data_IF_691035457893
#
_entry.id   IF_691035457893
#
_cell.length_a   1.000
_cell.length_b   1.000
_cell.length_c   1.000
_cell.angle_alpha   90.00
_cell.angle_beta   90.00
_cell.angle_gamma   90.00
#
_symmetry.space_group_name_H-M   'P 1'
#
loop_
_entity.id
_entity.type
_entity.pdbx_description
1 polymer ?
#
# COMPACT_ATOMS: atom_id res chain seq x y z
N UNK A 1 4.69 9.79 34.92
CA UNK A 1 4.47 8.56 35.78
C UNK A 1 5.25 8.00 36.09
N UNK A 2 5.99 7.79 37.07
CA UNK A 2 7.18 6.87 37.63
C UNK A 2 5.87 5.64 38.23
N UNK A 3 5.75 4.68 37.64
CA UNK A 3 5.57 3.03 38.58
C UNK A 3 6.31 2.56 39.48
N UNK A 4 5.97 2.93 40.64
CA UNK A 4 7.18 1.83 41.36
C UNK A 4 6.55 0.30 41.50
N UNK A 5 7.23 0.00 40.49
CA UNK A 5 7.19 -1.17 40.52
C UNK A 5 8.31 -2.48 39.66
N UNK A 6 8.32 -2.96 40.15
CA UNK A 6 9.83 -3.79 40.20
C UNK A 6 10.12 -3.61 38.40
N UNK A 7 11.34 -3.91 38.12
CA UNK A 7 12.11 -4.19 36.27
C UNK A 7 11.08 -5.44 35.66
N UNK A 8 10.72 -6.59 36.68
CA UNK A 8 9.70 -7.32 36.14
C UNK A 8 8.55 -6.76 36.16
N UNK A 9 7.96 -6.17 37.12
CA UNK A 9 6.57 -5.71 36.85
C UNK A 9 6.15 -4.73 35.29
N UNK A 10 7.13 -3.81 35.13
CA UNK A 10 7.37 -3.19 33.67
C UNK A 10 7.25 -4.00 32.66
N UNK A 11 8.55 -4.75 32.82
CA UNK A 11 9.14 -5.58 31.52
C UNK A 11 7.52 -6.55 31.61
N UNK A 12 6.65 -6.59 32.48
CA UNK A 12 5.42 -8.53 32.07
C UNK A 12 4.65 -7.39 31.55
N UNK A 13 4.10 -6.10 32.15
CA UNK A 13 2.83 -4.78 31.14
C UNK A 13 3.23 -4.84 30.11
N UNK A 14 4.92 -4.26 29.94
CA UNK A 14 4.90 -4.17 28.11
C UNK A 14 4.97 -5.80 27.34
N UNK A 15 5.19 -6.26 28.01
CA UNK A 15 4.78 -7.65 27.02
C UNK A 15 3.31 -8.22 26.74
N UNK A 16 2.40 -8.27 27.74
CA UNK A 16 1.42 -8.51 28.03
C UNK A 16 0.42 -7.15 26.66
N UNK A 17 0.74 -6.23 26.66
CA UNK A 17 0.36 -5.06 26.08
C UNK A 17 0.85 -5.40 24.41
N UNK A 18 1.66 -5.37 24.56
CA UNK A 18 2.82 -6.34 22.78
C UNK A 18 1.97 -6.91 22.64
N UNK A 19 1.46 -8.38 23.20
CA UNK A 19 0.98 -9.60 22.97
C UNK A 19 -0.50 -9.21 22.78
N UNK A 20 -1.32 -8.34 23.53
CA UNK A 20 -2.84 -8.09 22.99
C UNK A 20 -2.48 -7.20 21.34
N UNK A 21 -1.77 -6.26 21.65
CA UNK A 21 -1.46 -5.49 20.17
C UNK A 21 -0.90 -6.37 19.14
N UNK A 22 -0.13 -7.56 19.21
CA UNK A 22 -0.36 -8.29 18.36
C UNK A 22 -1.52 -9.17 17.87
N UNK A 23 -2.22 -9.48 18.64
CA UNK A 23 -3.20 -10.80 18.66
C UNK A 23 -4.76 -9.41 17.74
N UNK A 24 -4.69 -8.45 18.72
CA UNK A 24 -6.01 -7.58 17.86
C UNK A 24 -5.38 -7.17 16.39
N UNK A 25 -4.20 -6.76 16.27
CA UNK A 25 -3.73 -6.22 14.80
C UNK A 25 -3.89 -7.94 13.81
N UNK A 26 -3.38 -8.85 14.33
CA UNK A 26 -3.48 -9.94 13.20
C UNK A 26 -4.95 -10.90 13.37
N UNK A 27 -5.66 -10.52 13.93
CA UNK A 27 -7.20 -10.67 13.43
C UNK A 27 -7.79 -9.89 12.82
N UNK A 28 -7.49 -8.48 13.01
CA UNK A 28 -7.89 -7.25 12.23
C UNK A 28 -7.17 -7.20 10.65
N UNK A 29 -6.04 -7.63 10.60
CA UNK A 29 -5.20 -7.47 9.46
C UNK A 29 -5.49 -8.78 8.36
N UNK A 30 -6.11 -9.96 8.89
CA UNK A 30 -6.54 -11.23 8.28
C UNK A 30 -7.96 -10.76 7.48
N UNK A 31 -8.78 -10.18 8.33
CA UNK A 31 -10.31 -9.99 7.98
C UNK A 31 -9.95 -8.78 7.15
N UNK A 32 -9.43 -7.63 7.04
CA UNK A 32 -9.36 -6.53 6.45
C UNK A 32 -8.52 -6.31 5.18
N UNK A 33 -7.66 -7.30 5.19
CA UNK A 33 -6.52 -7.32 3.83
C UNK A 33 -7.00 -7.98 2.50
N UNK A 34 -7.87 -9.39 3.18
CA UNK A 34 -8.73 -9.56 2.15
C UNK A 34 -9.76 -9.30 1.44
N UNK A 35 -10.46 -8.78 2.10
CA UNK A 35 -12.00 -7.97 2.12
C UNK A 35 -11.58 -6.43 0.94
N UNK A 36 -10.40 -6.17 1.20
CA UNK A 36 -10.43 -4.83 0.66
C UNK A 36 -9.33 -4.10 -0.08
N UNK A 37 -8.46 -5.56 -0.76
CA UNK A 37 -7.70 -5.87 -1.89
C UNK A 37 -6.80 -4.56 -1.66
N UNK A 38 -5.02 -5.02 -2.16
CA UNK A 38 -3.59 -5.00 -1.64
C UNK A 38 -3.92 -3.44 -2.32
N UNK A 39 -4.57 -2.64 -2.87
CA UNK A 39 -4.00 -1.30 -3.09
C UNK A 39 -4.84 -0.17 -1.73
N UNK A 40 -5.83 -0.34 -1.86
CA UNK A 40 -6.80 0.16 -0.64
C UNK A 40 -6.35 -0.09 0.89
N UNK A 41 -5.67 -1.19 1.38
CA UNK A 41 -5.46 -1.44 2.30
C UNK A 41 -3.73 -0.85 2.67
N UNK A 42 -3.24 -0.71 1.44
CA UNK A 42 -1.76 0.26 1.79
C UNK A 42 -2.01 1.55 1.81
N UNK A 43 -2.92 2.30 1.13
CA UNK A 43 -3.42 3.44 1.77
C UNK A 43 -4.34 3.74 2.77
N UNK A 44 -5.56 3.00 3.46
CA UNK A 44 -5.76 2.83 4.47
C UNK A 44 -4.25 2.65 5.77
N UNK A 45 -3.72 2.00 5.46
CA UNK A 45 -2.66 1.73 6.41
C UNK A 45 -1.62 2.81 6.16
N UNK A 46 -1.36 3.75 5.80
CA UNK A 46 -0.24 4.70 5.34
C UNK A 46 -1.14 6.10 6.23
N UNK A 47 -2.15 6.34 6.00
CA UNK A 47 -3.06 7.35 6.68
C UNK A 47 -3.51 7.32 7.79
N UNK A 48 -3.90 5.84 8.52
CA UNK A 48 -3.92 5.64 9.87
C UNK A 48 -2.60 6.07 10.71
N UNK A 49 -1.53 5.35 9.81
CA UNK A 49 0.21 5.37 10.47
C UNK A 49 0.75 7.48 9.91
N UNK A 50 0.10 7.74 8.97
CA UNK A 50 0.23 9.63 8.96
C UNK A 50 -1.00 9.81 10.73
N UNK A 51 -1.82 9.91 10.25
CA UNK A 51 -2.53 10.09 11.53
C UNK A 51 -2.33 9.83 13.15
N UNK A 52 -2.07 8.63 13.40
CA UNK A 52 -1.06 8.03 14.50
C UNK A 52 0.20 8.99 14.65
N UNK A 53 1.03 9.19 14.12
CA UNK A 53 2.34 9.88 14.33
C UNK A 53 2.42 11.66 14.55
N UNK A 54 1.08 12.10 13.59
CA UNK A 54 0.24 13.30 13.88
C UNK A 54 -0.19 13.84 15.60
N UNK A 55 -0.71 12.50 15.76
CA UNK A 55 -1.81 12.88 16.90
C UNK A 55 -0.60 12.35 18.30
N UNK A 56 0.66 11.16 17.91
CA UNK A 56 1.27 11.39 18.92
C UNK A 56 2.99 12.22 19.49
N UNK A 57 2.72 13.02 17.87
CA UNK A 57 3.60 14.53 18.01
C UNK A 57 2.76 15.02 19.21
N UNK A 58 1.75 15.65 18.43
CA UNK A 58 1.02 16.73 19.00
C UNK A 58 0.57 16.23 20.57
N UNK A 59 0.04 14.96 21.10
CA UNK A 59 0.59 14.39 22.64
C UNK A 59 1.79 15.23 23.38
N UNK A 60 2.98 14.70 22.83
CA UNK A 60 3.99 15.09 23.01
C UNK A 60 4.77 16.08 23.72
N UNK A 61 4.25 17.30 22.74
CA UNK A 61 4.74 18.92 22.85
C UNK A 61 3.77 19.37 23.96
N UNK A 62 2.58 18.73 23.88
CA UNK A 62 1.67 19.52 24.83
C UNK A 62 1.76 19.00 26.32
N UNK A 63 2.16 17.75 26.82
CA UNK A 63 2.18 16.80 27.77
C UNK A 63 3.73 16.75 28.13
N UNK A 64 4.86 16.92 27.83
CA UNK A 64 6.28 16.77 28.06
C UNK A 64 6.48 17.29 29.36
N UNK A 65 6.00 18.27 30.39
CA UNK A 65 6.11 18.51 31.89
C UNK A 65 5.22 18.84 32.53
N UNK A 66 3.72 18.39 32.32
CA UNK A 66 2.10 18.64 33.03
C UNK A 66 1.69 16.85 33.26
N UNK A 67 0.84 17.24 34.39
CA UNK A 67 0.13 16.76 34.84
C UNK A 67 -0.99 15.96 33.68
N UNK A 68 -1.03 14.92 33.13
CA UNK A 68 -1.33 14.29 32.08
C UNK A 68 -3.21 13.62 32.96
N UNK A 69 -4.13 14.14 32.11
CA UNK A 69 -5.64 13.69 32.44
C UNK A 69 -5.65 12.14 31.86
N UNK A 70 -6.07 11.49 33.01
CA UNK A 70 -6.29 10.23 32.36
C UNK A 70 -7.07 9.84 31.14
N UNK A 71 -7.99 10.88 30.77
CA UNK A 71 -8.67 10.86 30.07
C UNK A 71 -7.23 10.86 28.51
N UNK A 72 -6.37 11.85 29.15
CA UNK A 72 -5.53 11.96 27.70
C UNK A 72 -4.91 10.53 27.26
N UNK A 73 -4.33 9.75 28.73
CA UNK A 73 -3.56 8.50 28.49
C UNK A 73 -4.53 7.75 27.71
N UNK A 74 -5.65 7.19 28.17
CA UNK A 74 -6.61 6.81 27.53
C UNK A 74 -6.28 6.68 25.78
N UNK A 75 -6.52 7.86 25.45
CA UNK A 75 -6.39 7.99 24.32
C UNK A 75 -5.08 8.16 23.67
N UNK A 76 -4.33 8.43 24.06
CA UNK A 76 -2.79 8.01 23.61
C UNK A 76 -3.11 6.44 23.24
N UNK A 77 -3.37 5.63 24.47
CA UNK A 77 -3.15 4.12 24.53
C UNK A 77 -4.07 3.45 22.88
N UNK A 78 -5.24 4.03 22.62
CA UNK A 78 -6.13 4.00 21.43
C UNK A 78 -5.39 4.33 20.39
N UNK A 79 -4.74 4.84 20.44
CA UNK A 79 -3.83 5.98 19.16
C UNK A 79 -2.60 5.15 18.66
N UNK A 80 -2.33 4.22 19.55
CA UNK A 80 -1.29 3.15 19.20
C UNK A 80 -1.63 2.00 18.88
N UNK A 81 -2.68 1.70 19.27
CA UNK A 81 -3.33 0.55 18.81
C UNK A 81 -3.64 0.50 17.30
N UNK A 82 -4.38 1.76 16.72
CA UNK A 82 -4.44 2.43 15.86
C UNK A 82 -3.23 1.95 14.56
N UNK A 83 -2.35 2.61 15.18
CA UNK A 83 -0.93 2.82 14.30
C UNK A 83 -0.69 1.17 14.49
N UNK A 84 -0.85 0.79 15.40
CA UNK A 84 -0.16 -0.49 14.85
C UNK A 84 -1.22 -1.83 14.34
N UNK A 85 -2.43 -0.96 13.83
CA UNK A 85 -3.17 -1.83 13.14
C UNK A 85 -3.17 -1.36 11.82
N UNK A 86 -2.60 0.41 11.34
CA UNK A 86 -2.36 0.83 10.16
C UNK A 86 -1.36 -0.18 9.63
N UNK A 87 -0.41 -0.37 10.51
CA UNK A 87 1.06 -1.09 10.15
C UNK A 87 0.43 -2.13 9.84
N UNK A 88 0.18 -3.15 10.60
CA UNK A 88 -0.35 -4.78 10.05
C UNK A 88 -0.80 -4.87 8.62
N UNK A 89 -1.96 -3.82 8.22
CA UNK A 89 -2.96 -3.71 7.54
C UNK A 89 -1.96 -3.40 5.63
N UNK A 90 -1.37 -2.42 6.07
CA UNK A 90 -0.40 -1.84 4.74
C UNK A 90 1.48 -1.82 4.87
N UNK A 91 1.59 -1.35 5.95
CA UNK A 91 3.64 -1.56 5.34
C UNK A 91 3.89 -2.87 5.65
N UNK A 92 3.29 -3.63 6.94
CA UNK A 92 3.86 -5.05 7.08
C UNK A 92 4.16 -6.21 6.04
N UNK A 93 3.11 -6.29 5.36
CA UNK A 93 2.96 -7.36 4.49
C UNK A 93 3.33 -6.84 3.10
N UNK A 94 2.40 -5.88 2.80
CA UNK A 94 2.54 -5.67 0.96
C UNK A 94 4.24 -5.38 0.94
N UNK A 95 5.34 -4.35 1.31
CA UNK A 95 6.34 -4.47 0.67
C UNK A 95 6.80 -5.73 0.52
N UNK A 96 6.73 -6.92 0.85
CA UNK A 96 7.15 -8.07 0.84
C UNK A 96 6.59 -8.85 -0.31
N UNK A 97 5.09 -8.50 -0.47
CA UNK A 97 4.64 -9.23 -1.20
C UNK A 97 4.60 -8.19 -2.75
N UNK A 98 4.65 -7.03 -2.75
CA UNK A 98 4.86 -6.38 -4.23
C UNK A 98 6.89 -6.72 -4.20
N UNK A 99 7.78 -6.75 -3.11
CA UNK A 99 9.14 -7.36 -3.26
C UNK A 99 9.30 -8.78 -4.24
N UNK A 100 8.16 -9.38 -3.91
CA UNK A 100 8.10 -10.60 -4.72
C UNK A 100 7.41 -10.60 -6.46
N UNK A 101 6.95 -10.12 -6.62
CA UNK A 101 5.91 -9.44 -7.80
C UNK A 101 6.23 -8.84 -8.92
N UNK A 102 7.23 -8.28 -8.51
CA UNK A 102 7.84 -6.93 -8.80
C UNK A 102 9.12 -7.52 -10.17
N UNK A 103 9.78 -8.83 -9.30
CA UNK A 103 11.00 -9.35 -9.96
C UNK A 103 10.62 -10.05 -11.42
N UNK A 104 11.06 -10.43 -12.92
CA UNK A 104 10.91 -11.40 -13.51
C UNK A 104 12.00 -12.76 -13.00
N UNK A 105 10.86 -13.56 -13.34
CA UNK A 105 11.34 -14.93 -12.75
C UNK A 105 12.99 -15.73 -12.52
N UNK A 106 13.78 -15.01 -13.78
CA UNK A 106 15.57 -15.13 -13.79
C UNK A 106 16.02 -14.08 -13.01
N UNK A 107 15.52 -13.44 -12.26
CA UNK A 107 16.50 -12.34 -11.76
C UNK A 107 15.59 -12.13 -10.20
N UNK A 108 14.75 -12.82 -9.93
CA UNK A 108 14.14 -12.86 -8.47
C UNK A 108 14.66 -12.87 -7.35
N UNK A 109 15.56 -13.93 -7.47
CA UNK A 109 16.87 -14.44 -6.26
C UNK A 109 17.35 -13.27 -5.86
N UNK A 110 17.65 -12.44 -7.63
CA UNK A 110 18.59 -11.63 -7.29
C UNK A 110 19.01 -10.18 -6.83
N UNK A 111 17.25 -9.93 -7.48
CA UNK A 111 16.65 -8.51 -7.07
C UNK A 111 15.98 -8.64 -5.68
N UNK A 112 15.58 -9.67 -5.50
CA UNK A 112 14.79 -10.31 -3.75
C UNK A 112 16.24 -9.34 -2.67
N UNK A 113 17.59 -9.99 -3.29
CA UNK A 113 18.46 -10.13 -2.16
C UNK A 113 18.83 -8.60 -2.63
N UNK A 114 19.20 -7.90 -3.24
CA UNK A 114 19.36 -6.52 -3.46
C UNK A 114 18.10 -5.65 -2.62
N UNK A 115 17.03 -5.67 -2.68
CA UNK A 115 15.80 -5.26 -2.56
C UNK A 115 15.52 -5.12 -0.58
N UNK A 116 16.25 -6.52 -0.08
CA UNK A 116 16.49 -7.06 1.27
C UNK A 116 17.54 -6.30 1.79
N UNK A 117 18.74 -5.98 0.95
CA UNK A 117 20.18 -5.51 1.60
C UNK A 117 19.61 -3.65 1.51
N UNK A 118 18.98 -3.14 0.71
CA UNK A 118 18.55 -2.17 0.99
C UNK A 118 17.58 -1.62 2.35
N UNK A 119 16.51 -2.47 2.34
CA UNK A 119 15.57 -2.53 3.44
C UNK A 119 16.33 -2.69 4.80
N UNK A 120 17.37 -3.55 4.99
CA UNK A 120 17.99 -3.96 6.52
C UNK A 120 19.00 -2.72 6.33
N UNK A 121 19.71 -2.47 5.40
CA UNK A 121 20.55 -0.76 5.21
C UNK A 121 19.93 0.70 5.94
N UNK A 122 18.78 0.77 5.27
CA UNK A 122 17.76 1.73 5.62
C UNK A 122 17.12 1.69 7.26
N UNK A 123 16.74 0.94 7.42
CA UNK A 123 16.32 0.36 9.24
C UNK A 123 17.65 0.50 9.76
N UNK A 124 18.75 0.49 9.67
CA UNK A 124 20.09 0.28 10.52
C UNK A 124 20.27 2.01 10.25
N UNK A 125 20.61 2.71 9.06
CA UNK A 125 20.47 3.78 8.99
C UNK A 125 19.79 4.95 9.94
N UNK A 126 18.40 4.71 10.14
CA UNK A 126 17.12 5.45 10.72
C UNK A 126 17.48 5.11 11.99
N UNK A 127 17.77 3.74 12.30
CA UNK A 127 18.30 3.41 13.97
C UNK A 127 19.17 4.31 14.23
N UNK A 128 20.63 4.26 13.55
CA UNK A 128 21.32 5.01 14.27
C UNK A 128 21.20 6.51 13.83
N UNK A 129 20.18 6.96 13.24
CA UNK A 129 20.17 8.53 13.24
C UNK A 129 19.00 8.89 14.39
N UNK A 130 18.06 8.06 15.29
CA UNK A 130 16.88 8.13 16.36
C UNK A 130 17.36 9.18 17.50
N UNK A 131 18.47 8.57 17.86
CA UNK A 131 18.97 8.87 19.06
C UNK A 131 19.26 10.81 19.10
N UNK A 132 20.12 10.82 18.01
CA UNK A 132 20.88 12.17 17.58
C UNK A 132 19.61 13.14 17.18
N UNK A 133 18.24 12.86 16.60
CA UNK A 133 17.23 13.19 16.19
C UNK A 133 16.52 13.66 17.48
N UNK A 134 16.44 12.47 18.25
CA UNK A 134 15.58 13.06 19.51
C UNK A 134 16.05 14.10 20.45
N UNK A 135 17.74 14.13 20.41
CA UNK A 135 18.40 14.80 21.55
C UNK A 135 18.25 16.67 20.81
N UNK A 136 18.20 16.42 19.75
CA UNK A 136 17.99 17.65 19.02
C UNK A 136 16.40 18.40 18.70
N UNK A 137 15.73 17.95 19.05
CA UNK A 137 14.10 17.87 18.74
C UNK A 137 13.34 18.06 19.69
N UNK A 138 13.90 17.55 21.13
CA UNK A 138 12.80 17.57 21.88
C UNK A 138 12.09 16.61 22.10
N UNK A 139 12.13 15.46 21.71
CA UNK A 139 11.50 14.24 21.27
C UNK A 139 10.16 14.03 20.08
N UNK A 140 9.33 15.51 20.12
CA UNK A 140 8.61 15.75 19.60
C UNK A 140 8.60 16.11 18.17
N UNK A 141 9.23 16.84 17.64
CA UNK A 141 9.90 16.55 16.34
C UNK A 141 10.41 16.11 15.18
N UNK A 142 10.92 14.47 16.02
CA UNK A 142 11.35 13.76 15.73
C UNK A 142 9.78 12.66 15.22
N UNK A 143 8.96 12.75 15.90
CA UNK A 143 7.62 12.25 15.15
C UNK A 143 6.63 12.88 14.10
N UNK A 144 6.78 13.73 14.35
CA UNK A 144 6.71 14.83 13.05
C UNK A 144 7.54 14.78 11.55
N UNK A 145 8.88 14.56 12.16
CA UNK A 145 9.39 14.30 11.05
C UNK A 145 8.92 12.33 9.85
N UNK A 146 8.91 11.89 11.21
CA UNK A 146 8.29 10.74 10.39
C UNK A 146 7.13 10.93 9.90
N UNK A 147 5.94 11.70 10.61
CA UNK A 147 5.12 12.24 9.47
C UNK A 147 5.18 12.69 8.46
N UNK A 148 5.89 13.82 8.67
CA UNK A 148 6.42 13.83 7.02
C UNK A 148 6.86 13.24 5.84
N UNK A 149 7.47 12.22 6.60
CA UNK A 149 7.96 11.09 5.50
C UNK A 149 6.68 10.05 5.24
N UNK A 150 6.07 9.51 6.11
CA UNK A 150 4.80 9.06 5.85
C UNK A 150 3.75 9.48 5.19
N UNK A 151 3.75 10.86 4.81
CA UNK A 151 2.75 12.06 3.95
C UNK A 151 3.51 11.96 2.22
N UNK A 152 4.80 11.99 2.67
CA UNK A 152 5.53 11.98 0.99
C UNK A 152 5.55 10.06 0.66
N UNK A 153 5.83 9.38 1.49
CA UNK A 153 4.86 7.44 1.06
C UNK A 153 3.82 7.61 0.40
N UNK A 154 2.68 8.09 1.22
CA UNK A 154 1.41 8.79 0.74
C UNK A 154 0.84 9.21 -0.38
N UNK A 155 1.85 10.13 -0.99
CA UNK A 155 1.78 10.59 -2.11
C UNK A 155 2.60 9.82 -3.32
N UNK A 156 3.70 9.02 -2.62
CA UNK A 156 4.39 8.21 -3.75
C UNK A 156 3.53 6.80 -4.23
N UNK A 157 2.75 6.38 -3.27
CA UNK A 157 1.69 5.27 -3.00
C UNK A 157 0.77 5.80 -3.98
N UNK A 158 0.44 6.95 -3.98
CA UNK A 158 -0.90 7.69 -4.96
C UNK A 158 -0.53 7.55 -6.47
N UNK A 159 0.53 7.95 -6.71
CA UNK A 159 1.52 7.99 -8.24
C UNK A 159 1.67 7.29 -8.53
N UNK A 160 2.35 6.44 -8.02
CA UNK A 160 3.58 4.98 -8.53
C UNK A 160 2.83 3.91 -8.25
N UNK A 161 1.82 3.67 -7.43
CA UNK A 161 1.83 2.55 -7.38
C UNK A 161 0.31 2.01 -8.11
N UNK A 162 0.32 1.37 -9.24
CA UNK A 162 -0.78 0.83 -9.77
C UNK A 162 -0.88 -0.26 -9.03
N UNK A 163 -2.41 -0.94 -9.25
CA UNK A 163 -3.87 -1.95 -8.95
C UNK A 163 -3.05 -3.29 -9.46
N UNK A 164 -2.10 -3.83 -8.95
CA UNK A 164 -1.13 -4.97 -9.42
C UNK A 164 -2.10 -6.33 -8.66
N UNK A 165 -3.45 -5.78 -7.83
CA UNK A 165 -4.21 -7.52 -7.37
C UNK A 165 -4.69 -7.90 -8.43
N UNK A 166 -4.43 -9.37 -8.91
CA UNK A 166 -5.10 -10.53 -9.20
C UNK A 166 -4.72 -10.23 -11.15
N UNK A 167 -4.16 -9.98 -11.26
CA UNK A 167 -2.64 -10.14 -12.35
C UNK A 167 -1.90 -11.13 -12.37
N UNK A 168 -1.82 -12.12 -13.44
CA UNK A 168 -1.06 -12.98 -13.29
C UNK A 168 0.82 -12.58 -13.51
N UNK A 169 1.57 -13.44 -13.03
CA UNK A 169 2.99 -13.07 -13.32
C UNK A 169 3.44 -11.88 -14.59
N UNK A 170 2.86 -12.72 -15.41
CA UNK A 170 2.67 -12.92 -17.08
C UNK A 170 2.56 -11.69 -17.33
N UNK A 171 1.21 -10.99 -17.02
CA UNK A 171 0.42 -9.65 -17.38
C UNK A 171 1.12 -8.62 -16.70
N UNK A 172 1.66 -8.91 -15.08
CA UNK A 172 2.72 -8.07 -14.56
C UNK A 172 3.72 -7.69 -15.75
N UNK A 173 4.85 -8.55 -15.95
CA UNK A 173 5.76 -8.38 -17.27
C UNK A 173 5.54 -7.30 -18.03
N UNK A 174 4.23 -7.60 -18.67
CA UNK A 174 3.24 -7.41 -19.67
C UNK A 174 2.89 -5.70 -19.27
N UNK A 175 2.42 -5.46 -18.35
CA UNK A 175 2.66 -4.09 -17.79
C UNK A 175 3.57 -3.12 -17.74
N UNK A 176 4.70 -3.56 -17.51
CA UNK A 176 6.11 -3.00 -16.92
C UNK A 176 6.97 -2.59 -18.09
N UNK A 177 6.43 -3.79 -19.43
CA UNK A 177 7.27 -3.49 -20.55
C UNK A 177 6.65 -1.56 -21.66
N UNK A 178 5.92 -1.46 -21.07
CA UNK A 178 5.87 0.05 -21.36
C UNK A 178 6.27 1.07 -20.43
N UNK A 179 6.44 2.42 -20.86
CA UNK A 179 6.56 3.58 -19.79
C UNK A 179 6.14 3.72 -18.49
N UNK A 180 6.59 3.73 -17.42
CA UNK A 180 6.20 3.80 -15.87
C UNK A 180 5.16 4.32 -15.25
N UNK A 181 5.01 5.62 -15.89
CA UNK A 181 4.26 6.29 -15.77
C UNK A 181 2.47 5.95 -15.99
N UNK A 182 2.69 5.53 -17.30
CA UNK A 182 1.67 4.44 -17.60
C UNK A 182 0.77 3.31 -17.31
N UNK A 183 1.75 2.76 -16.41
CA UNK A 183 1.02 1.89 -15.58
C UNK A 183 0.19 1.43 -15.14
N UNK A 184 -0.54 2.91 -14.42
CA UNK A 184 -1.12 2.80 -13.83
C UNK A 184 -2.95 3.19 -14.87
N UNK A 185 -2.79 3.40 -15.89
CA UNK A 185 -3.31 3.54 -16.98
C UNK A 185 -3.45 2.04 -17.65
N UNK A 186 -2.74 1.40 -17.90
CA UNK A 186 -2.30 0.14 -18.27
C UNK A 186 -3.65 -1.26 -17.27
N UNK A 187 -3.30 -0.80 -16.40
CA UNK A 187 -3.80 -1.82 -15.04
C UNK A 187 -5.00 -1.85 -15.07
N UNK A 188 -5.80 -0.99 -15.52
CA UNK A 188 -7.34 -0.51 -15.79
C UNK A 188 -7.83 -1.68 -16.87
N UNK A 189 -7.04 -1.63 -18.13
CA UNK A 189 -7.22 -2.22 -19.15
C UNK A 189 -6.69 -3.71 -19.27
N UNK A 190 -7.38 -4.81 -19.26
CA UNK A 190 -6.81 -6.29 -18.49
C UNK A 190 -6.57 -6.50 -20.25
N UNK A 191 -5.22 -7.05 -20.49
CA UNK A 191 -5.03 -8.07 -21.68
C UNK A 191 -5.62 -8.91 -21.52
N UNK A 192 -6.56 -9.55 -22.24
CA UNK A 192 -7.14 -11.07 -22.02
C UNK A 192 -5.79 -11.56 -23.14
N UNK A 193 -5.09 -12.11 -21.92
CA UNK A 193 -3.86 -13.19 -22.41
C UNK A 193 -4.69 -14.18 -22.51
N UNK A 194 -5.30 -14.75 -23.83
CA UNK A 194 -5.62 -16.02 -24.30
C UNK A 194 -4.52 -17.04 -23.96
N UNK A 195 -4.50 -17.98 -23.12
CA UNK A 195 -4.01 -19.13 -22.86
C UNK A 195 -3.50 -19.65 -24.01
N UNK A 196 -2.29 -19.46 -24.29
CA UNK A 196 -1.47 -20.32 -25.68
C UNK A 196 -1.51 -21.53 -25.49
N UNK A 197 -2.26 -22.37 -25.74
CA UNK A 197 -2.95 -23.89 -26.02
C UNK A 197 -1.83 -24.42 -27.06
N UNK A 198 -1.45 -25.52 -26.67
CA UNK A 198 0.12 -26.33 -27.26
C UNK A 198 -0.59 -26.63 -28.49
N UNK A 199 0.09 -25.88 -29.85
CA UNK A 199 -0.31 -26.64 -30.97
C UNK A 199 -0.25 -25.80 -32.40
N UNK A 200 0.88 -25.84 -33.10
CA UNK A 200 1.25 -25.70 -34.58
C UNK A 200 -0.23 -25.14 -35.55
N UNK A 201 -0.37 -24.58 -35.71
CA UNK A 201 -0.90 -23.90 -37.53
C UNK A 201 -0.81 -22.72 -37.52
N UNK A 202 -0.99 -22.47 -38.97
CA UNK A 202 -1.07 -20.91 -39.56
C UNK A 202 -2.29 -19.80 -39.33
N UNK A 203 -2.22 -19.02 -39.43
CA UNK A 203 -3.04 -17.43 -39.97
C UNK A 203 -3.14 -16.60 -39.81
N UNK A 204 -2.59 -15.89 -40.53
CA UNK A 204 -3.06 -14.34 -40.49
C UNK A 204 -4.29 -13.34 -40.48
N UNK A 205 -4.46 -12.46 -39.67
CA UNK A 205 -4.95 -11.60 -40.33
C UNK A 205 -5.27 -10.59 -39.43
N UNK A 206 -5.66 -9.07 -39.76
CA UNK A 206 -5.97 -7.72 -39.42
C UNK A 206 -6.92 -7.85 -38.28
N UNK A 207 -7.66 -6.89 -37.22
CA UNK A 207 -8.55 -6.30 -36.94
C UNK A 207 -9.07 -5.62 -35.60
N UNK A 208 -8.36 -4.33 -35.40
CA UNK A 208 -9.67 -3.52 -35.57
C UNK A 208 -10.60 -3.12 -34.58
N UNK A 209 -10.25 -2.82 -33.25
CA UNK A 209 -11.13 -2.43 -32.20
C UNK A 209 -11.78 -1.25 -32.11
N UNK A 210 -13.24 -1.55 -32.77
CA UNK A 210 -14.39 -0.41 -33.16
C UNK A 210 -15.25 -0.19 -31.71
N UNK A 211 -15.20 1.11 -31.50
CA UNK A 211 -16.39 1.77 -30.48
C UNK A 211 -17.48 1.60 -30.67
N UNK A 212 -18.47 0.49 -29.22
CA UNK A 212 -20.02 0.80 -29.71
C UNK A 212 -20.87 1.90 -29.98
N UNK A 213 -20.30 2.86 -30.16
CA UNK A 213 -20.96 4.35 -30.46
C UNK A 213 -21.13 4.74 -31.89
N UNK A 214 -20.57 3.83 -32.70
CA UNK A 214 -20.44 4.60 -34.07
C UNK A 214 -21.81 3.75 -34.80
N UNK A 215 -21.75 2.25 -34.30
CA UNK A 215 -23.18 1.62 -34.96
C UNK A 215 -24.62 2.22 -34.57
N UNK A 216 -24.84 2.91 -34.28
CA UNK A 216 -26.38 3.37 -33.77
C UNK A 216 -26.55 4.68 -35.08
N UNK A 217 -25.15 5.53 -35.46
CA UNK A 217 -24.83 6.61 -36.81
C UNK A 217 -25.43 5.45 -37.87
N UNK A 218 -24.34 4.57 -37.77
CA UNK A 218 -24.70 4.10 -39.40
C UNK A 218 -26.03 3.12 -39.57
N UNK A 219 -26.65 2.67 -38.81
CA UNK A 219 -27.76 1.96 -38.99
C UNK A 219 -29.07 3.22 -39.34
N UNK A 220 -28.60 4.33 -38.93
CA UNK A 220 -29.95 5.39 -39.38
C UNK A 220 -29.61 5.91 -41.31
N UNK A 221 -28.61 5.99 -41.29
CA UNK A 221 -28.27 6.49 -42.07
C UNK A 221 -28.43 5.27 -43.46
N UNK A 222 -28.33 4.09 -43.22
CA UNK A 222 -28.51 2.97 -44.53
C UNK A 222 -30.49 2.45 -44.38
N UNK A 223 -30.97 2.86 -43.66
CA UNK A 223 -32.47 2.78 -43.21
C UNK A 223 -33.01 3.87 -44.12
N UNK A 224 -32.92 5.05 -44.38
CA UNK A 224 -32.96 6.54 -45.36
C UNK A 224 -33.29 6.33 -46.92
N UNK A 225 -32.82 5.53 -47.14
CA UNK A 225 -32.48 5.44 -49.01
C UNK A 225 -32.93 4.17 -49.65
N UNK A 226 -33.80 3.16 -49.16
CA UNK A 226 -34.23 2.70 -49.82
C UNK A 226 -35.69 2.86 -50.14
N UNK A 227 -35.62 4.26 -51.31
CA UNK A 227 -37.00 4.02 -52.65
C UNK A 227 -36.97 2.88 -53.77
N UNK A 228 -38.12 2.55 -53.37
CA UNK A 228 -39.11 1.77 -54.46
C UNK A 228 -38.50 2.13 -55.70
N UNK A 229 -38.42 1.80 -56.66
CA UNK A 229 -39.53 1.49 -58.10
C UNK A 229 -40.18 0.48 -58.58
N UNK A 230 -41.44 0.86 -58.55
CA UNK A 230 -42.63 0.14 -58.89
C UNK A 230 -42.46 -0.90 -60.79
N UNK A 231 -43.24 -1.51 -61.24
CA UNK A 231 -43.38 -1.90 -62.31
C UNK A 231 -44.79 -0.85 -62.81
#
# INVERSE_FOLDING_TARGET
MGIRGGTSESMFLSGMYGFSKFIFSLVASFFFIDALGRRRSLFIGITLQLISHVYIGVFIKYHQEGPVSSSASQAAIAVVFFHAFGYAVGLFVLPYIFGGELWPNRLRSFGGAVSQTFHWLFIYAVKYSIPSLLKTTNNWGAFLFFAGWCFLALIYVFFMVPEISGLSVEEIDYLFKGSWFNAYKRARQHPVIDSVETGNSKVSTESGGKNPATELSLVKVTLGNASVPDK
#
